data_IF_197843942317
#
_entry.id   IF_197843942317
#
_cell.length_a   1.000
_cell.length_b   1.000
_cell.length_c   1.000
_cell.angle_alpha   90.00
_cell.angle_beta   90.00
_cell.angle_gamma   90.00
#
_symmetry.space_group_name_H-M   'P 1'
#
loop_
_entity.id
_entity.type
_entity.pdbx_description
1 polymer ?
#
# COMPACT_ATOMS: atom_id res chain seq x y z
N UNK A 1 -8.07 -43.09 -1.07
CA UNK A 1 -9.36 -42.61 0.47
C UNK A 1 -8.10 -41.80 1.87
N UNK A 2 -7.08 -42.41 1.60
CA UNK A 2 -6.51 -42.23 2.71
C UNK A 2 -5.89 -40.50 2.05
N UNK A 3 -5.51 -39.96 0.98
CA UNK A 3 -5.27 -38.73 1.13
C UNK A 3 -6.20 -37.79 1.07
N UNK A 4 -7.77 -38.39 0.85
CA UNK A 4 -8.78 -37.45 0.95
C UNK A 4 -9.24 -37.38 1.76
N UNK A 5 -9.25 -38.38 3.00
CA UNK A 5 -9.43 -38.23 4.55
C UNK A 5 -8.14 -36.75 5.32
N UNK A 6 -6.92 -37.09 4.49
CA UNK A 6 -5.80 -36.45 5.42
C UNK A 6 -6.08 -34.65 4.71
N UNK A 7 -6.53 -34.64 3.70
CA UNK A 7 -7.33 -33.76 2.92
C UNK A 7 -8.08 -33.04 3.97
N UNK A 8 -8.96 -33.55 3.97
CA UNK A 8 -10.65 -32.89 4.90
C UNK A 8 -10.02 -33.12 6.42
N UNK A 9 -9.17 -33.52 6.74
CA UNK A 9 -8.95 -33.50 8.37
C UNK A 9 -7.82 -32.05 8.58
N UNK A 10 -6.98 -32.14 7.76
CA UNK A 10 -5.95 -30.82 7.55
C UNK A 10 -6.41 -29.49 6.58
N UNK A 11 -7.55 -29.64 5.97
CA UNK A 11 -7.77 -28.71 5.42
C UNK A 11 -7.74 -27.08 5.53
N UNK A 12 -8.21 -27.17 7.21
CA UNK A 12 -8.13 -25.81 7.83
C UNK A 12 -6.14 -25.58 8.37
N UNK A 13 -5.79 -26.63 8.81
CA UNK A 13 -4.48 -26.41 9.18
C UNK A 13 -3.49 -25.49 7.63
N UNK A 14 -3.81 -26.17 6.46
CA UNK A 14 -3.23 -25.89 5.04
C UNK A 14 -4.17 -24.35 4.61
N UNK A 15 -5.09 -24.48 4.85
CA UNK A 15 -5.83 -22.89 4.50
C UNK A 15 -5.75 -21.86 6.02
N UNK A 16 -5.31 -22.14 6.41
CA UNK A 16 -5.07 -20.95 7.55
C UNK A 16 -3.49 -20.68 7.40
N UNK A 17 -2.55 -21.64 7.34
CA UNK A 17 -1.21 -21.26 6.74
C UNK A 17 -0.74 -20.39 5.32
N UNK A 18 -1.84 -21.18 4.16
CA UNK A 18 -1.95 -19.93 3.31
C UNK A 18 -2.24 -18.58 3.61
N UNK A 19 -3.43 -18.36 3.96
CA UNK A 19 -4.16 -16.80 4.66
C UNK A 19 -3.04 -16.77 5.04
N UNK A 20 -1.99 -17.15 6.48
CA UNK A 20 -1.37 -16.13 6.91
C UNK A 20 -0.14 -15.94 6.18
N UNK A 21 0.31 -16.54 5.11
CA UNK A 21 1.40 -15.86 4.06
C UNK A 21 0.66 -14.90 3.46
N UNK A 22 -0.53 -15.08 2.80
CA UNK A 22 -1.45 -14.39 1.97
C UNK A 22 -0.98 -13.07 2.62
N UNK A 23 -1.80 -12.56 3.95
CA UNK A 23 -1.50 -11.51 5.31
C UNK A 23 -0.42 -11.18 5.15
N UNK A 24 0.95 -11.93 5.43
CA UNK A 24 2.50 -11.53 5.48
C UNK A 24 2.62 -10.94 4.37
N UNK A 25 2.48 -11.40 2.59
CA UNK A 25 3.26 -10.16 2.13
C UNK A 25 1.84 -9.37 1.66
N UNK A 26 0.88 -9.19 2.43
CA UNK A 26 0.09 -8.00 2.08
C UNK A 26 0.95 -6.87 3.32
N UNK A 27 0.91 -7.41 4.43
CA UNK A 27 1.20 -6.33 5.04
C UNK A 27 3.27 -5.64 5.01
N UNK A 28 4.12 -6.62 4.34
CA UNK A 28 5.37 -6.59 3.33
C UNK A 28 4.77 -5.27 2.28
N UNK A 29 3.87 -5.83 1.38
CA UNK A 29 3.72 -4.62 0.50
C UNK A 29 2.84 -3.32 1.23
N UNK A 30 2.48 -3.02 2.36
CA UNK A 30 1.94 -2.20 3.07
C UNK A 30 3.23 -1.30 3.60
N UNK A 31 4.43 -2.18 3.94
CA UNK A 31 5.26 -1.61 5.05
C UNK A 31 6.44 -1.04 3.65
N UNK A 32 6.25 -1.79 2.46
CA UNK A 32 7.26 -0.77 1.77
C UNK A 32 6.49 0.40 0.64
N UNK A 33 5.57 0.54 0.88
CA UNK A 33 4.35 1.81 0.51
C UNK A 33 4.51 2.46 1.63
N UNK A 34 4.53 2.54 3.09
CA UNK A 34 4.72 3.52 4.26
C UNK A 34 6.30 3.80 3.67
N UNK A 35 7.27 3.14 3.63
CA UNK A 35 8.64 3.25 3.80
C UNK A 35 8.75 4.43 2.71
N UNK A 36 8.37 4.00 1.35
CA UNK A 36 8.37 5.63 0.14
C UNK A 36 7.42 6.66 0.70
N UNK A 37 6.46 6.38 0.78
CA UNK A 37 5.83 7.76 1.29
C UNK A 37 6.54 8.85 2.45
N UNK A 38 7.22 7.99 3.22
CA UNK A 38 8.24 8.51 4.19
C UNK A 38 9.47 9.24 3.83
N UNK A 39 10.11 8.85 2.60
CA UNK A 39 11.22 9.09 1.34
C UNK A 39 10.64 10.36 1.19
N UNK A 40 9.26 10.30 0.72
CA UNK A 40 8.95 11.68 0.15
C UNK A 40 9.32 13.36 0.94
N UNK A 41 9.20 12.77 2.20
CA UNK A 41 9.83 13.82 3.21
C UNK A 41 10.96 14.66 2.77
N UNK A 42 11.84 13.98 2.46
CA UNK A 42 13.27 14.05 2.44
C UNK A 42 13.45 14.85 1.10
N UNK A 43 12.60 15.06 0.00
CA UNK A 43 12.72 15.82 -1.22
C UNK A 43 11.94 16.75 -1.05
N UNK A 44 12.21 17.69 -1.80
CA UNK A 44 11.90 19.08 -1.61
C UNK A 44 11.28 19.34 -2.95
N UNK A 45 9.57 19.45 -3.64
CA UNK A 45 9.37 19.79 -4.74
C UNK A 45 9.66 20.76 -5.53
N UNK A 46 9.94 21.79 -4.64
CA UNK A 46 10.61 23.57 -5.49
C UNK A 46 12.11 23.05 -5.84
N UNK A 47 12.71 22.31 -5.88
CA UNK A 47 14.12 21.76 -6.23
C UNK A 47 13.89 21.24 -7.61
N UNK A 48 14.16 21.61 -8.49
CA UNK A 48 13.94 20.58 -9.65
C UNK A 48 14.64 19.14 -9.77
N UNK A 49 15.80 19.15 -9.57
CA UNK A 49 16.71 17.94 -9.17
C UNK A 49 15.65 16.79 -8.31
N UNK A 50 15.41 17.40 -6.70
CA UNK A 50 14.61 16.85 -5.82
C UNK A 50 13.47 16.58 -6.25
N UNK A 51 12.92 17.31 -7.52
CA UNK A 51 11.53 17.09 -7.86
C UNK A 51 11.35 15.86 -8.70
N UNK A 52 12.25 15.89 -9.71
CA UNK A 52 12.74 14.36 -10.30
C UNK A 52 12.52 13.41 -9.40
N UNK A 53 13.13 13.29 -7.95
CA UNK A 53 13.18 11.72 -6.91
C UNK A 53 12.05 11.98 -6.65
N UNK A 54 10.43 13.04 -6.21
CA UNK A 54 9.55 12.98 -5.80
C UNK A 54 8.54 12.10 -6.93
N UNK A 55 8.97 12.18 -8.34
CA UNK A 55 7.85 12.01 -9.24
C UNK A 55 8.39 10.09 -8.96
N UNK A 56 9.52 9.95 -9.44
CA UNK A 56 9.70 8.52 -9.46
C UNK A 56 9.07 8.32 -8.45
N UNK A 57 9.37 8.09 -7.13
CA UNK A 57 8.91 7.45 -5.88
C UNK A 57 7.47 7.62 -5.82
N UNK A 58 6.60 8.60 -6.35
CA UNK A 58 5.70 8.38 -7.05
C UNK A 58 4.85 7.52 -7.71
N UNK A 59 5.43 7.39 -8.75
CA UNK A 59 5.10 6.54 -10.09
C UNK A 59 5.81 5.08 -9.37
N UNK A 60 6.58 4.69 -8.38
CA UNK A 60 6.52 3.35 -7.60
C UNK A 60 5.83 3.14 -7.03
N UNK A 61 4.85 4.15 -6.16
CA UNK A 61 4.21 4.15 -5.25
C UNK A 61 2.53 3.35 -6.17
N UNK A 62 2.54 4.28 -7.05
CA UNK A 62 1.88 4.33 -8.08
C UNK A 62 1.50 2.17 -8.72
N UNK A 63 2.70 2.20 -9.00
CA UNK A 63 2.64 0.88 -9.84
C UNK A 63 2.55 0.03 -8.75
N UNK A 64 3.33 0.09 -7.14
CA UNK A 64 2.73 -0.57 -6.20
C UNK A 64 1.15 -1.14 -5.81
N UNK A 65 0.53 -0.29 -6.11
CA UNK A 65 -0.96 0.20 -5.72
C UNK A 65 -1.91 -0.09 -6.87
N UNK A 66 -1.25 -0.28 -8.27
CA UNK A 66 -1.98 -0.69 -9.15
C UNK A 66 -2.02 -2.72 -9.25
N UNK A 67 -0.71 -2.54 -8.96
CA UNK A 67 -0.52 -4.46 -8.72
C UNK A 67 -1.03 -4.67 -7.84
N UNK A 68 -1.52 -4.25 -6.55
CA UNK A 68 -2.29 -5.03 -5.64
C UNK A 68 -3.80 -4.75 -5.26
N UNK A 69 -4.29 -5.41 -5.72
CA UNK A 69 -5.92 -4.97 -5.82
C UNK A 69 -6.40 -4.62 -4.76
N UNK A 70 -6.25 -5.44 -3.42
CA UNK A 70 -6.62 -4.56 -1.88
C UNK A 70 -6.17 -2.95 -1.94
N UNK A 71 -5.15 -2.79 -1.75
CA UNK A 71 -4.70 -1.36 -1.99
C UNK A 71 -5.09 -0.46 -3.45
N UNK A 72 -5.43 -0.78 -4.09
CA UNK A 72 -6.07 -0.65 -5.15
C UNK A 72 -7.53 0.12 -4.93
N UNK A 73 -8.07 -0.51 -4.16
CA UNK A 73 -9.71 -0.29 -3.91
C UNK A 73 -9.30 0.61 -2.52
N UNK A 74 -8.75 0.91 -1.63
CA UNK A 74 -8.91 1.84 -1.12
C UNK A 74 -7.62 3.18 -1.77
N UNK A 75 -6.91 3.37 -2.45
CA UNK A 75 -6.60 4.38 -2.85
C UNK A 75 -6.68 4.63 -4.21
N UNK A 76 -7.53 4.39 -4.96
CA UNK A 76 -8.33 4.72 -6.22
C UNK A 76 -8.60 6.23 -6.80
N UNK A 77 -9.07 6.85 -5.53
CA UNK A 77 -9.48 8.08 -5.55
C UNK A 77 -7.89 9.05 -5.69
N UNK A 78 -7.07 8.95 -4.48
CA UNK A 78 -5.77 9.24 -4.71
C UNK A 78 -4.57 9.32 -5.56
N UNK A 79 -4.92 8.04 -6.42
CA UNK A 79 -4.38 7.60 -7.74
C UNK A 79 -4.27 8.34 -8.54
N UNK A 80 -5.56 8.70 -8.54
CA UNK A 80 -5.63 10.15 -10.18
C UNK A 80 -5.22 11.55 -9.72
N UNK A 81 -4.77 11.96 -8.43
CA UNK A 81 -4.53 12.80 -7.98
C UNK A 81 -2.66 12.83 -7.93
N UNK A 82 -2.55 11.51 -7.67
CA UNK A 82 -0.73 11.03 -7.94
C UNK A 82 -0.50 11.18 -9.30
N UNK A 83 -1.38 10.28 -10.19
CA UNK A 83 -0.91 10.44 -11.68
C UNK A 83 -0.63 11.95 -12.03
N UNK A 84 -1.98 12.33 -11.73
CA UNK A 84 -2.10 13.97 -12.56
C UNK A 84 -0.64 14.81 -11.88
N UNK A 85 0.05 14.69 -10.62
CA UNK A 85 1.33 15.21 -10.44
C UNK A 85 1.99 14.52 -10.83
N UNK A 86 2.42 13.75 -10.91
CA UNK A 86 3.80 12.79 -11.61
C UNK A 86 3.84 13.04 -12.93
N UNK A 87 3.07 13.31 -14.03
CA UNK A 87 2.53 13.66 -15.13
C UNK A 87 2.84 14.83 -15.69
N UNK A 88 2.94 15.84 -14.44
CA UNK A 88 3.00 17.79 -15.06
C UNK A 88 3.87 18.18 -13.66
N UNK A 89 5.17 17.82 -14.07
CA UNK A 89 6.11 18.68 -13.31
C UNK A 89 5.58 20.18 -12.43
N UNK A 90 4.75 20.73 -13.66
CA UNK A 90 4.27 22.01 -12.95
C UNK A 90 2.94 22.11 -12.05
N UNK A 91 2.62 21.36 -11.68
CA UNK A 91 1.59 20.89 -11.26
C UNK A 91 1.79 20.03 -9.46
N UNK A 92 3.55 19.65 -9.35
CA UNK A 92 3.75 19.21 -8.44
C UNK A 92 4.52 20.37 -7.98
N UNK A 93 3.96 21.10 -6.79
CA UNK A 93 4.13 21.93 -5.45
C UNK A 93 4.36 21.42 -4.61
N UNK A 94 5.55 21.77 -3.30
CA UNK A 94 5.65 21.36 -2.17
C UNK A 94 4.49 21.63 -1.45
N UNK A 95 3.73 22.46 -1.48
CA UNK A 95 1.81 22.53 -0.68
C UNK A 95 1.73 21.24 -0.83
N UNK A 96 1.18 21.13 -2.47
CA UNK A 96 0.79 19.45 -3.13
C UNK A 96 1.19 18.42 -2.57
N UNK A 97 2.49 18.52 -2.86
CA UNK A 97 3.31 17.29 -2.27
C UNK A 97 3.15 17.07 -0.65
N UNK A 98 2.98 17.91 -0.28
CA UNK A 98 2.53 17.72 1.23
C UNK A 98 1.33 16.75 2.03
N UNK A 99 0.42 18.00 1.40
CA UNK A 99 -1.11 17.59 1.45
C UNK A 99 -1.33 16.05 0.91
N UNK A 100 -0.43 15.81 -0.30
CA UNK A 100 -0.87 13.85 -0.71
C UNK A 100 0.20 13.16 0.58
N UNK A 101 1.18 13.89 1.04
CA UNK A 101 1.77 12.89 1.58
C UNK A 101 1.31 12.78 3.05
N UNK A 102 0.64 13.78 3.48
CA UNK A 102 -0.28 13.69 4.84
C UNK A 102 -1.59 12.37 4.07
N UNK A 103 -2.26 13.04 3.36
CA UNK A 103 -3.25 12.04 2.80
C UNK A 103 -2.98 10.18 2.77
N UNK A 104 -1.92 9.94 2.11
CA UNK A 104 -1.42 8.87 2.29
C UNK A 104 -1.23 7.96 3.14
N UNK A 105 -0.60 8.73 4.35
CA UNK A 105 -0.59 8.35 5.62
C UNK A 105 -1.87 8.42 5.87
N UNK A 106 -2.51 8.75 6.40
CA UNK A 106 -3.76 8.66 6.83
C UNK A 106 -4.60 7.60 6.47
N UNK A 107 -4.26 7.53 4.80
CA UNK A 107 -5.30 6.23 4.18
C UNK A 107 -4.14 5.13 4.20
N UNK A 108 -3.03 4.58 4.46
CA UNK A 108 -2.54 3.44 5.35
C UNK A 108 -2.93 3.37 6.82
N UNK A 109 -2.82 4.35 7.96
CA UNK A 109 -3.47 4.01 8.94
C UNK A 109 -4.46 3.40 8.75
N UNK A 110 -5.48 4.20 8.35
CA UNK A 110 -6.86 3.49 8.14
C UNK A 110 -6.63 1.46 7.77
N UNK A 111 -5.97 1.20 6.66
CA UNK A 111 -5.74 0.14 5.55
C UNK A 111 -5.21 -0.98 7.15
N UNK A 112 -3.70 -0.38 7.82
CA UNK A 112 -3.37 -1.22 8.95
C UNK A 112 -4.48 -1.50 10.33
N UNK A 113 -4.84 -0.68 10.48
CA UNK A 113 -6.04 -0.59 11.69
C UNK A 113 -7.30 -2.02 11.57
N UNK A 114 -7.63 -1.49 9.92
CA UNK A 114 -9.10 -2.78 9.10
C UNK A 114 -8.25 -3.79 9.27
N UNK A 115 -7.07 -3.99 9.08
CA UNK A 115 -6.09 -5.29 9.02
C UNK A 115 -5.60 -6.14 10.43
N UNK A 116 -5.82 -4.75 11.08
CA UNK A 116 -5.49 -5.52 12.83
C UNK A 116 -7.07 -6.02 13.03
N UNK A 117 -7.81 -5.62 13.13
CA UNK A 117 -9.41 -5.64 13.39
C UNK A 117 -10.09 -6.80 12.89
N UNK A 118 -9.63 -7.12 11.49
CA UNK A 118 -9.63 -8.57 10.93
C UNK A 118 -8.99 -9.51 11.29
N UNK A 119 -7.89 -9.75 12.33
CA UNK A 119 -6.61 -10.70 12.35
C UNK A 119 -7.05 -10.96 13.94
N UNK A 120 -8.15 -9.69 14.59
CA UNK A 120 -8.32 -10.35 16.28
C UNK A 120 -9.85 -10.92 15.81
N UNK A 121 -10.42 -9.95 15.44
CA UNK A 121 -12.61 -10.68 15.17
C UNK A 121 -12.35 -12.45 14.78
N UNK A 122 -11.50 -13.12 14.49
CA UNK A 122 -11.83 -14.27 15.06
C UNK A 122 -11.71 -15.33 16.48
N UNK A 123 -11.83 -14.40 16.93
CA UNK A 123 -11.48 -15.06 18.47
C UNK A 123 -13.07 -14.65 19.53
N UNK A 124 -14.00 -14.88 18.92
CA UNK A 124 -15.30 -15.09 19.15
C UNK A 124 -16.40 -15.94 19.11
#
# INVERSE_FOLDING_TARGET
MLAIYIYFSRKEEISSVFNLLVNYTHQLSLSEVRDKIERLNEYNAKDPEQCEHVINIFNEIIGQIRGNERLRRHFSEILVTMESLSADKRRLTEPRKRALVSELRERLRHLNISNIDNLVGESQ
#
